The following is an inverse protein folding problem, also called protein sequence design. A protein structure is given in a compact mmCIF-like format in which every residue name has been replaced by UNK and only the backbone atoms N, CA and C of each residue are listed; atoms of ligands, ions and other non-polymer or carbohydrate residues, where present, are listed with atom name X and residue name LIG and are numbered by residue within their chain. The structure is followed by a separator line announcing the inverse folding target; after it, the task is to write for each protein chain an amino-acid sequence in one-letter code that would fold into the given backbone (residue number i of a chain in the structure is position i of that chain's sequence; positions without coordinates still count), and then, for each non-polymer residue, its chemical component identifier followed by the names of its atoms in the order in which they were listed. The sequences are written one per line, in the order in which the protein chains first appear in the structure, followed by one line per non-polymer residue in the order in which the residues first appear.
data_IF_021111029335
#
_entry.id   IF_021111029335
#
_cell.length_a   1.000
_cell.length_b   1.000
_cell.length_c   1.000
_cell.angle_alpha   90.00
_cell.angle_beta   90.00
_cell.angle_gamma   90.00
#
_symmetry.space_group_name_H-M   'P 1'
#
loop_
_entity.id
_entity.type
_entity.pdbx_description
1 polymer ?
#
# COMPACT_ATOMS: atom_id res chain seq x y z
N UNK A 1 24.04 38.89 -1.47
CA UNK A 1 24.26 37.83 -1.22
C UNK A 1 24.98 37.66 0.28
N UNK A 2 24.05 37.59 1.04
CA UNK A 2 23.98 37.20 2.25
C UNK A 2 24.21 35.41 2.79
N UNK A 3 25.89 35.29 2.59
CA UNK A 3 26.03 33.90 3.34
C UNK A 3 25.39 33.54 4.55
N UNK A 4 24.35 32.10 4.61
CA UNK A 4 23.99 31.97 5.26
C UNK A 4 25.00 30.78 6.13
N UNK A 5 25.28 30.91 7.34
CA UNK A 5 26.65 31.06 8.21
C UNK A 5 26.00 29.39 8.52
N UNK A 6 26.37 28.34 8.56
CA UNK A 6 26.29 27.14 9.44
C UNK A 6 25.16 26.25 9.91
N UNK A 7 24.02 25.75 8.85
CA UNK A 7 23.63 24.98 9.17
C UNK A 7 23.82 23.31 9.76
N UNK A 8 24.08 23.35 10.73
CA UNK A 8 24.97 21.72 11.20
C UNK A 8 23.75 20.82 10.25
N UNK A 9 24.69 20.17 9.25
CA UNK A 9 24.35 19.19 8.67
C UNK A 9 24.00 17.93 9.64
N UNK A 10 23.15 18.39 10.67
CA UNK A 10 22.88 17.25 11.37
C UNK A 10 21.69 16.17 10.58
N UNK A 11 22.47 15.51 10.33
CA UNK A 11 21.89 14.12 9.33
C UNK A 11 20.63 13.34 9.70
N UNK A 12 20.10 12.46 9.18
CA UNK A 12 18.65 11.54 9.72
C UNK A 12 19.37 11.06 10.76
N UNK A 13 18.37 10.83 11.82
CA UNK A 13 18.20 10.16 13.34
C UNK A 13 18.51 8.83 13.33
N UNK A 14 19.53 7.88 13.88
CA UNK A 14 19.91 6.38 13.60
C UNK A 14 18.02 5.81 14.04
N UNK A 15 17.03 6.17 14.22
CA UNK A 15 15.71 5.65 14.51
C UNK A 15 15.26 6.41 13.03
N UNK A 16 15.59 7.01 12.53
CA UNK A 16 15.11 7.53 10.78
C UNK A 16 15.54 6.57 9.57
N UNK A 17 16.70 6.57 9.94
CA UNK A 17 17.88 5.50 8.80
C UNK A 17 17.37 4.06 9.55
N UNK A 18 17.10 4.03 10.25
CA UNK A 18 16.71 2.19 10.86
C UNK A 18 15.07 2.08 10.28
N UNK A 19 14.06 3.25 10.60
CA UNK A 19 13.20 2.67 9.67
C UNK A 19 12.44 2.76 8.22
N UNK A 20 13.55 3.23 7.39
CA UNK A 20 14.04 3.65 5.92
C UNK A 20 14.88 2.69 5.31
N UNK A 21 15.77 2.21 6.13
CA UNK A 21 16.77 0.71 5.73
C UNK A 21 16.11 -0.31 4.84
N UNK A 22 14.86 -0.62 5.30
CA UNK A 22 14.41 -1.75 4.34
C UNK A 22 13.95 -1.26 2.82
N UNK A 23 14.80 -2.23 2.23
CA UNK A 23 14.50 -2.38 0.13
C UNK A 23 14.44 -3.94 0.23
N UNK A 24 14.06 -4.66 1.33
CA UNK A 24 13.16 -6.04 0.89
C UNK A 24 12.33 -6.11 1.20
N UNK A 25 10.81 -6.82 1.12
CA UNK A 25 10.31 -6.82 2.19
C UNK A 25 9.61 -8.87 2.18
N UNK A 26 9.31 -9.60 3.10
CA UNK A 26 9.26 -10.92 3.06
C UNK A 26 8.12 -11.07 2.17
N UNK A 27 8.18 -12.38 1.23
CA UNK A 27 6.84 -12.95 0.65
C UNK A 27 5.87 -13.65 1.69
N UNK A 28 5.24 -13.14 1.59
CA UNK A 28 3.67 -13.78 2.30
C UNK A 28 3.70 -15.23 1.88
N UNK A 29 3.92 -15.65 1.15
CA UNK A 29 4.02 -17.52 0.17
C UNK A 29 5.00 -18.28 1.14
N UNK A 30 6.15 -18.22 0.86
CA UNK A 30 7.72 -18.74 0.97
C UNK A 30 8.16 -18.21 2.35
N UNK A 31 8.37 -17.01 2.42
CA UNK A 31 8.61 -16.21 3.89
C UNK A 31 9.94 -16.12 3.39
N UNK A 32 10.66 -15.94 1.54
CA UNK A 32 11.62 -15.06 1.00
C UNK A 32 11.91 -13.88 1.45
N UNK A 33 13.25 -13.18 1.40
CA UNK A 33 13.18 -11.87 1.51
C UNK A 33 13.23 -11.53 -0.23
N UNK A 34 12.95 -10.50 -1.14
CA UNK A 34 12.23 -10.24 -1.64
C UNK A 34 12.67 -8.46 -1.82
N UNK A 35 12.65 -8.09 -2.82
CA UNK A 35 13.05 -6.35 -3.11
C UNK A 35 11.62 -5.63 -2.91
N UNK A 36 11.17 -5.13 -2.97
CA UNK A 36 10.01 -4.16 -2.37
C UNK A 36 9.33 -3.75 -3.13
N UNK A 37 10.30 -3.36 -4.66
CA UNK A 37 9.73 -2.94 -5.85
C UNK A 37 9.20 -4.53 -6.68
N UNK A 38 9.58 -5.24 -6.32
CA UNK A 38 9.18 -6.45 -7.69
C UNK A 38 7.74 -7.00 -7.53
N UNK A 39 7.04 -6.94 -8.65
CA UNK A 39 5.72 -7.34 -8.53
C UNK A 39 5.41 -8.79 -8.50
N UNK A 40 6.79 -9.54 -8.72
CA UNK A 40 6.64 -11.46 -8.27
C UNK A 40 7.53 -11.62 -7.61
N UNK A 41 7.41 -12.61 -6.65
CA UNK A 41 8.21 -13.39 -5.79
C UNK A 41 9.35 -14.16 -6.77
N UNK A 42 10.47 -13.96 -6.62
CA UNK A 42 11.65 -14.77 -7.50
C UNK A 42 11.58 -16.19 -7.28
N UNK A 43 11.25 -16.62 -6.20
CA UNK A 43 11.55 -18.07 -5.13
C UNK A 43 10.47 -18.64 -5.82
N UNK A 44 8.56 -18.33 -5.46
CA UNK A 44 7.56 -18.87 -5.43
C UNK A 44 6.92 -18.83 -6.48
N UNK A 45 6.97 -17.86 -7.34
CA UNK A 45 6.33 -17.27 -8.59
C UNK A 45 5.16 -16.41 -7.82
N UNK A 46 4.80 -15.76 -6.96
CA UNK A 46 3.55 -15.49 -6.16
C UNK A 46 3.53 -14.19 -6.65
N UNK A 47 2.51 -13.01 -7.07
CA UNK A 47 2.14 -12.10 -7.24
C UNK A 47 2.38 -11.30 -5.96
N UNK A 48 3.16 -10.26 -5.48
CA UNK A 48 3.60 -9.20 -4.64
C UNK A 48 2.30 -8.06 -4.76
N UNK A 49 2.12 -7.89 -5.74
CA UNK A 49 1.19 -6.73 -6.46
C UNK A 49 -0.13 -7.18 -5.70
N UNK A 50 -0.69 -7.85 -5.26
CA UNK A 50 -1.84 -7.59 -4.57
C UNK A 50 -2.19 -6.65 -3.52
N UNK A 51 -2.44 -5.19 -4.19
CA UNK A 51 -2.56 -3.99 -3.35
C UNK A 51 -3.43 -4.06 -3.06
N UNK A 52 -3.40 -4.87 -1.37
CA UNK A 52 -3.85 -4.98 -0.15
C UNK A 52 -4.86 -5.79 0.06
N UNK A 53 -4.85 -6.48 0.79
CA UNK A 53 -6.53 -6.85 1.34
C UNK A 53 -7.26 -5.93 1.71
N UNK A 54 -7.10 -4.82 0.98
CA UNK A 54 -8.43 -3.67 1.33
C UNK A 54 -9.93 -4.15 1.18
N UNK A 55 -9.89 -4.55 2.44
CA UNK A 55 -11.62 -5.14 2.96
C UNK A 55 -12.69 -4.18 2.39
N UNK A 56 -13.14 -4.38 1.37
CA UNK A 56 -14.07 -3.51 0.49
C UNK A 56 -14.67 -2.94 2.14
N UNK A 57 -15.06 -1.72 2.08
CA UNK A 57 -15.74 -1.50 3.30
C UNK A 57 -17.29 -1.69 3.18
N UNK A 58 -17.49 -1.99 4.44
CA UNK A 58 -18.93 -2.61 3.86
C UNK A 58 -20.04 -2.07 3.68
N UNK A 59 -19.69 -0.43 4.18
CA UNK A 59 -20.84 0.28 3.22
C UNK A 59 -20.73 0.25 1.86
N UNK A 60 -20.04 0.18 1.17
CA UNK A 60 -20.03 -0.41 -0.38
C UNK A 60 -20.82 -1.73 -0.69
N UNK A 61 -21.65 -2.04 -0.02
CA UNK A 61 -22.18 -3.47 -0.54
C UNK A 61 -23.78 -2.61 0.21
N UNK A 62 -24.03 -2.03 1.08
CA UNK A 62 -25.22 -1.40 1.78
C UNK A 62 -25.54 -0.41 0.35
N UNK A 63 -24.58 0.48 0.01
CA UNK A 63 -25.08 1.13 -0.88
C UNK A 63 -25.50 1.06 -2.21
N UNK A 64 -24.54 -0.28 -3.03
CA UNK A 64 -24.89 -1.40 -4.23
C UNK A 64 -26.10 -1.69 -4.06
N UNK A 65 -26.61 -2.70 -2.86
CA UNK A 65 -27.56 -2.93 -2.67
C UNK A 65 -28.49 -1.70 -3.10
N UNK A 66 -28.87 -0.25 -2.21
CA UNK A 66 -29.87 0.57 -2.22
C UNK A 66 -29.90 0.70 -3.46
N UNK A 67 -28.80 1.12 -4.74
CA UNK A 67 -28.52 1.73 -5.66
C UNK A 67 -29.62 0.43 -6.73
N UNK A 68 -29.28 -0.59 -6.64
CA UNK A 68 -29.78 -1.74 -7.46
C UNK A 68 -31.20 -1.50 -7.00
N UNK A 69 -31.50 -1.91 -5.97
CA UNK A 69 -33.54 -1.85 -5.60
C UNK A 69 -34.06 -0.62 -6.15
N UNK A 70 -33.42 0.79 -6.05
CA UNK A 70 -33.72 2.34 -6.62
C UNK A 70 -34.08 1.87 -7.87
N UNK A 71 -32.93 1.41 -9.39
CA UNK A 71 -33.30 1.07 -10.33
C UNK A 71 -33.84 -0.15 -10.75
N UNK A 72 -34.39 -1.11 -10.01
CA UNK A 72 -35.18 -1.57 -10.18
C UNK A 72 -37.37 -1.24 -9.69
N UNK A 73 -36.95 -0.26 -8.86
CA UNK A 73 -38.58 0.57 -8.44
C UNK A 73 -38.42 1.47 -9.74
N UNK A 74 -37.36 1.97 -10.50
CA UNK A 74 -37.16 2.65 -11.27
C UNK A 74 -38.10 2.16 -12.89
N UNK A 75 -37.91 1.00 -12.89
CA UNK A 75 -38.23 0.13 -14.18
C UNK A 75 -39.58 -0.61 -13.72
N UNK A 76 -39.69 -0.96 -12.69
CA UNK A 76 -41.28 -1.01 -12.48
C UNK A 76 -42.35 -0.29 -12.29
N UNK A 77 -42.16 1.00 -12.01
CA UNK A 77 -43.30 2.10 -11.66
C UNK A 77 -43.06 2.60 -13.10
#
# INVERSE_FOLDING_TARGET
MTRHDDEIDEGPTPEDVARFDSVTRTCPGCKEEVYDDTAVCWQCGRALDAEGDAKTPMWIYVAATIAMAAIVIIIIF
#
